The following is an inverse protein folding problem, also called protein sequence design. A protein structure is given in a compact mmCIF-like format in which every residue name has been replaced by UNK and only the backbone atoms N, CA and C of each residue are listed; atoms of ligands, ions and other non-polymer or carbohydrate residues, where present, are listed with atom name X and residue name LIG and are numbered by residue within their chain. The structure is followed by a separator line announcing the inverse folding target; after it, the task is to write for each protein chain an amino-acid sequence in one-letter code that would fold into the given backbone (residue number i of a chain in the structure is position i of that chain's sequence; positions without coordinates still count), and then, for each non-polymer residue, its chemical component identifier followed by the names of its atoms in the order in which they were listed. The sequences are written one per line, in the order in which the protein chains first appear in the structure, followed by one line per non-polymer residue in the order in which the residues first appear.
data_IF_679849606959
#
_entry.id   IF_679849606959
#
_cell.length_a   1.000
_cell.length_b   1.000
_cell.length_c   1.000
_cell.angle_alpha   90.00
_cell.angle_beta   90.00
_cell.angle_gamma   90.00
#
_symmetry.space_group_name_H-M   'P 1'
#
loop_
_entity.id
_entity.type
_entity.pdbx_description
1 polymer ?
#
# COMPACT_ATOMS: atom_id res chain seq x y z
N UNK A 1 -2.38 7.27 -27.46
CA UNK A 1 -3.10 6.12 -26.91
C UNK A 1 -2.62 5.44 -26.15
N UNK A 2 -2.24 5.71 -24.58
CA UNK A 2 -1.16 4.52 -24.06
C UNK A 2 -1.62 4.91 -22.63
N UNK A 3 -2.15 5.64 -22.35
CA UNK A 3 -2.52 6.44 -21.02
C UNK A 3 -3.71 5.15 -20.26
N UNK A 4 -4.70 4.89 -21.60
CA UNK A 4 -5.67 4.07 -21.18
C UNK A 4 -6.01 3.23 -20.73
N UNK A 5 -4.79 2.43 -21.19
CA UNK A 5 -4.63 0.97 -20.50
C UNK A 5 -3.90 0.94 -18.93
N UNK A 6 -3.65 1.68 -18.73
CA UNK A 6 -3.37 1.33 -17.10
C UNK A 6 -4.51 1.49 -16.02
N UNK A 7 -5.33 2.24 -16.95
CA UNK A 7 -6.90 2.33 -15.95
C UNK A 7 -7.79 1.50 -16.19
N UNK A 8 -7.96 0.55 -17.40
CA UNK A 8 -8.63 -0.31 -18.04
C UNK A 8 -8.23 -1.94 -16.66
N UNK A 9 -6.97 -2.28 -16.24
CA UNK A 9 -6.43 -3.71 -15.92
C UNK A 9 -6.87 -3.37 -14.29
N UNK A 10 -7.23 -2.22 -13.51
CA UNK A 10 -7.64 -2.34 -12.23
C UNK A 10 -8.82 -2.13 -12.26
N UNK A 11 -9.79 -2.20 -13.09
CA UNK A 11 -11.23 -2.18 -12.50
C UNK A 11 -11.93 -3.49 -13.39
N UNK A 12 -11.10 -4.57 -12.59
CA UNK A 12 -11.81 -5.84 -13.39
C UNK A 12 -11.07 -6.92 -12.25
N UNK A 13 -10.64 -6.47 -10.97
CA UNK A 13 -10.60 -7.81 -10.12
C UNK A 13 -11.03 -7.31 -8.85
N UNK A 14 -12.15 -6.22 -8.92
CA UNK A 14 -12.68 -5.73 -7.69
C UNK A 14 -13.28 -6.43 -6.53
N UNK A 15 -13.52 -7.76 -5.98
CA UNK A 15 -13.79 -8.42 -5.08
C UNK A 15 -13.36 -8.37 -3.50
N UNK A 16 -12.40 -7.76 -4.16
CA UNK A 16 -11.18 -7.92 -2.61
C UNK A 16 -10.57 -6.63 -1.81
N UNK A 17 -11.18 -5.66 -2.10
CA UNK A 17 -10.45 -4.16 -1.22
C UNK A 17 -11.12 -4.35 0.09
N UNK A 18 -10.43 -3.75 0.89
CA UNK A 18 -10.81 -3.51 2.44
C UNK A 18 -11.60 -2.13 2.68
N UNK A 19 -12.44 -1.78 1.81
CA UNK A 19 -13.31 -0.82 1.29
C UNK A 19 -12.68 0.34 1.37
N UNK A 20 -13.14 1.72 1.51
CA UNK A 20 -12.65 2.89 1.36
C UNK A 20 -11.44 3.24 2.54
N UNK A 21 -10.64 4.64 2.38
CA UNK A 21 -9.77 4.61 3.32
C UNK A 21 -10.66 5.33 4.72
N UNK A 22 -11.81 5.71 4.64
CA UNK A 22 -12.42 6.01 5.95
C UNK A 22 -13.09 4.90 6.55
N UNK A 23 -13.57 3.83 6.18
CA UNK A 23 -13.81 2.54 6.38
C UNK A 23 -12.26 1.84 7.07
N UNK A 24 -11.12 2.01 6.78
CA UNK A 24 -9.77 1.91 7.50
C UNK A 24 -9.77 3.17 9.29
N UNK A 25 -10.14 4.21 8.62
CA UNK A 25 -9.51 5.19 9.62
C UNK A 25 -10.88 4.95 10.89
N UNK A 26 -12.02 4.25 10.46
CA UNK A 26 -13.03 4.36 11.62
C UNK A 26 -12.70 2.56 11.49
N UNK A 27 -12.54 1.80 11.61
CA UNK A 27 -12.19 0.36 12.06
C UNK A 27 -10.62 -0.18 12.97
N UNK A 28 -9.91 0.81 12.27
CA UNK A 28 -8.40 0.27 12.63
C UNK A 28 -8.78 1.00 14.12
N UNK A 29 -7.81 0.20 15.01
CA UNK A 29 -7.89 0.54 16.31
C UNK A 29 -6.79 1.50 17.23
N UNK A 30 -7.00 2.50 16.04
CA UNK A 30 -6.26 3.55 16.79
C UNK A 30 -5.77 4.06 18.47
N UNK A 31 -4.58 4.42 18.71
CA UNK A 31 -4.47 5.05 20.36
C UNK A 31 -4.90 3.85 21.28
N UNK A 32 -5.65 2.41 20.95
CA UNK A 32 -6.16 1.63 21.79
C UNK A 32 -4.98 1.13 22.43
N UNK A 33 -4.72 0.34 23.49
CA UNK A 33 -3.81 -0.92 24.19
C UNK A 33 -4.29 -1.77 23.67
N UNK A 34 -3.47 -2.80 23.77
CA UNK A 34 -4.22 -4.09 23.92
C UNK A 34 -4.98 -4.88 24.82
N UNK A 35 -4.68 -3.97 26.12
CA UNK A 35 -5.78 -4.41 27.42
C UNK A 35 -7.04 -3.98 26.95
N UNK A 36 -7.48 -2.91 26.23
CA UNK A 36 -8.31 -2.03 25.63
C UNK A 36 -9.16 -2.76 24.79
N UNK A 37 -8.64 -3.96 23.97
CA UNK A 37 -9.14 -3.90 22.57
C UNK A 37 -10.09 -5.33 22.73
N UNK A 38 -11.99 -4.46 21.97
CA UNK A 38 -12.40 -5.85 21.95
C UNK A 38 -12.17 -6.78 20.80
N UNK A 39 -13.24 -7.95 21.22
CA UNK A 39 -12.54 -8.54 19.66
C UNK A 39 -12.69 -8.25 17.85
N UNK A 40 -13.57 -7.24 18.17
CA UNK A 40 -13.37 -6.13 16.62
C UNK A 40 -12.42 -5.64 16.38
N UNK A 41 -11.47 -5.45 17.61
CA UNK A 41 -10.20 -4.74 17.58
C UNK A 41 -9.19 -5.09 16.77
N UNK A 42 -8.84 -6.46 17.52
CA UNK A 42 -7.81 -8.24 17.26
C UNK A 42 -8.30 -8.17 15.78
N UNK A 43 -9.92 -8.39 15.24
CA UNK A 43 -10.06 -8.92 13.98
C UNK A 43 -9.19 -7.19 12.92
N UNK A 44 -9.50 -6.03 13.29
CA UNK A 44 -9.66 -5.10 12.38
C UNK A 44 -8.08 -4.93 12.23
N UNK A 45 -6.95 -4.64 13.27
CA UNK A 45 -5.63 -4.74 13.31
C UNK A 45 -5.18 -6.04 12.50
N UNK A 46 -5.65 -6.81 12.39
CA UNK A 46 -4.69 -8.38 11.87
C UNK A 46 -5.05 -7.73 10.47
N UNK A 47 -6.83 -7.77 10.24
CA UNK A 47 -6.83 -7.67 8.87
C UNK A 47 -6.27 -6.35 8.17
N UNK A 48 -5.84 -5.36 8.34
CA UNK A 48 -5.23 -4.27 7.71
C UNK A 48 -3.42 -4.30 7.60
N UNK A 49 -3.27 -5.38 9.03
CA UNK A 49 -1.30 -5.04 9.03
C UNK A 49 -1.08 -6.44 7.97
N UNK A 50 -1.92 -7.48 7.94
CA UNK A 50 -1.94 -8.68 7.04
C UNK A 50 -2.13 -7.90 5.55
N UNK A 51 -2.59 -7.20 5.20
CA UNK A 51 -2.68 -6.86 3.76
C UNK A 51 -1.58 -5.74 3.26
N UNK A 52 -1.49 -4.96 4.22
CA UNK A 52 -0.54 -4.08 3.85
C UNK A 52 0.64 -4.61 3.44
N UNK A 53 1.18 -5.14 4.61
CA UNK A 53 2.35 -6.67 4.50
C UNK A 53 2.08 -6.97 2.93
N UNK A 54 1.00 -7.16 2.43
CA UNK A 54 1.35 -7.80 1.04
C UNK A 54 1.11 -6.80 0.02
N UNK A 55 0.75 -5.67 0.34
CA UNK A 55 0.70 -4.76 -1.39
C UNK A 55 2.13 -4.14 -1.20
N UNK A 56 2.89 -3.90 -0.09
CA UNK A 56 4.42 -3.89 -0.16
C UNK A 56 5.14 -4.50 -0.94
N UNK A 57 5.60 -5.91 -0.52
CA UNK A 57 6.14 -6.89 -1.49
C UNK A 57 5.34 -7.46 -2.55
N UNK A 58 4.04 -7.60 -2.89
CA UNK A 58 3.20 -7.52 -4.10
C UNK A 58 3.74 -7.31 -5.05
N UNK A 59 3.92 -5.74 -4.73
CA UNK A 59 4.00 -4.70 -5.68
C UNK A 59 5.66 -4.68 -6.56
N UNK A 60 6.85 -5.12 -5.30
CA UNK A 60 8.14 -5.99 -6.14
C UNK A 60 8.09 -7.39 -6.73
N UNK A 61 7.19 -7.90 -6.48
CA UNK A 61 6.99 -9.36 -7.25
C UNK A 61 6.41 -8.94 -8.53
N UNK A 62 5.36 -8.05 -8.37
CA UNK A 62 4.88 -7.44 -9.92
C UNK A 62 5.75 -6.73 -10.64
N UNK A 63 6.71 -6.03 -10.08
CA UNK A 63 7.58 -5.34 -10.71
C UNK A 63 8.73 -6.32 -11.72
N UNK A 64 8.83 -7.49 -10.61
CA UNK A 64 9.90 -8.64 -10.96
C UNK A 64 9.56 -9.32 -12.16
N UNK A 65 7.95 -9.86 -11.98
CA UNK A 65 7.82 -10.35 -13.42
C UNK A 65 7.96 -9.65 -14.57
N UNK A 66 7.39 -8.24 -14.44
CA UNK A 66 7.31 -7.70 -15.93
C UNK A 66 8.69 -7.51 -16.28
N UNK A 67 10.35 -7.36 -15.70
CA UNK A 67 11.24 -7.20 -16.04
C UNK A 67 11.40 -8.73 -16.83
N UNK A 68 10.96 -9.52 -15.78
CA UNK A 68 11.49 -10.64 -16.72
C UNK A 68 10.75 -11.34 -18.04
N UNK A 69 9.53 -10.83 -17.85
CA UNK A 69 8.43 -10.62 -19.38
C UNK A 69 9.39 -9.85 -20.54
N UNK A 70 10.22 -8.81 -19.97
CA UNK A 70 10.84 -7.76 -20.77
C UNK A 70 9.62 -6.67 -21.50
N UNK A 71 9.33 -6.78 -20.42
CA UNK A 71 8.01 -5.25 -20.75
C UNK A 71 8.28 -4.40 -20.07
N UNK A 72 9.22 -3.99 -19.31
CA UNK A 72 10.14 -2.87 -18.74
C UNK A 72 11.33 -3.27 -18.64
N UNK A 73 12.26 -2.55 -19.43
CA UNK A 73 13.74 -2.64 -18.71
C UNK A 73 14.38 -2.81 -17.00
N UNK A 74 15.11 -3.58 -16.76
CA UNK A 74 15.34 -3.64 -15.34
C UNK A 74 16.16 -2.57 -15.24
N UNK A 75 16.62 -1.67 -15.87
CA UNK A 75 17.02 -0.35 -15.47
C UNK A 75 16.15 0.85 -15.61
N UNK A 76 14.90 0.72 -15.77
CA UNK A 76 14.00 1.46 -16.16
C UNK A 76 13.57 2.34 -14.93
N UNK A 77 13.71 3.81 -15.27
CA UNK A 77 13.16 4.89 -14.28
C UNK A 77 11.85 4.64 -13.27
N UNK A 78 11.30 3.89 -14.46
CA UNK A 78 9.49 3.61 -13.85
C UNK A 78 9.81 2.53 -12.58
N UNK A 79 10.82 1.90 -12.70
CA UNK A 79 10.90 0.83 -11.52
C UNK A 79 11.03 1.34 -10.24
N UNK A 80 11.85 2.43 -9.89
CA UNK A 80 11.95 3.00 -8.89
C UNK A 80 11.45 4.12 -8.26
N UNK A 81 9.96 4.48 -9.44
CA UNK A 81 9.19 5.28 -9.05
C UNK A 81 7.85 4.68 -8.71
N UNK A 82 7.84 3.43 -8.95
CA UNK A 82 6.44 2.38 -8.93
C UNK A 82 7.07 1.70 -7.52
N UNK A 83 8.30 1.18 -7.11
CA UNK A 83 8.47 0.07 -6.29
C UNK A 83 8.26 1.11 -5.00
N UNK A 84 6.81 0.26 -4.38
CA UNK A 84 6.51 0.97 -2.84
C UNK A 84 7.44 -0.07 -2.26
N UNK A 85 8.11 -1.44 -2.12
CA UNK A 85 8.97 -1.88 -1.18
C UNK A 85 10.30 -1.30 -0.89
N UNK A 86 10.72 -0.27 -2.16
CA UNK A 86 12.19 0.17 -1.78
C UNK A 86 11.93 1.86 -0.88
N UNK A 87 11.10 2.11 -0.65
CA UNK A 87 10.42 3.03 0.63
C UNK A 87 10.03 2.53 1.49
N UNK A 88 8.72 1.51 1.70
CA UNK A 88 8.64 0.54 2.73
C UNK A 88 9.54 -0.58 3.66
N UNK A 89 10.61 -0.80 2.91
CA UNK A 89 11.21 -1.71 3.76
C UNK A 89 11.90 -1.57 5.25
N UNK A 90 12.19 -2.41 5.50
CA UNK A 90 12.58 -2.31 7.37
C UNK A 90 11.33 -1.83 7.93
N UNK A 91 10.17 -1.31 7.41
CA UNK A 91 9.33 -0.50 8.35
C UNK A 91 8.37 -2.09 8.37
N UNK A 92 8.22 -1.68 10.11
CA UNK A 92 6.87 -2.57 10.99
C UNK A 92 5.39 -2.11 10.39
N UNK A 93 4.79 -3.49 10.43
CA UNK A 93 2.75 -3.11 10.12
C UNK A 93 2.71 -1.85 10.77
N UNK A 94 3.03 -1.49 11.96
CA UNK A 94 2.51 -0.37 12.62
C UNK A 94 3.01 0.60 11.90
N UNK A 95 4.11 0.69 11.93
CA UNK A 95 4.66 1.66 10.99
C UNK A 95 4.21 2.41 9.46
N UNK A 96 3.85 1.47 8.70
CA UNK A 96 2.79 1.64 7.99
C UNK A 96 1.69 1.78 8.16
N UNK A 97 1.16 1.38 9.08
CA UNK A 97 -0.26 2.13 9.17
C UNK A 97 -0.15 3.42 9.47
N UNK A 98 0.91 3.75 10.71
CA UNK A 98 1.17 5.36 11.05
C UNK A 98 1.66 5.96 9.71
N UNK A 99 2.03 5.39 8.42
CA UNK A 99 2.32 6.45 7.43
C UNK A 99 0.53 6.95 6.36
N UNK A 100 -0.07 5.66 6.35
CA UNK A 100 -1.18 5.28 5.95
C UNK A 100 -2.00 6.49 6.53
N UNK A 101 -2.06 6.55 7.28
CA UNK A 101 -3.05 7.18 7.98
C UNK A 101 -2.90 8.52 8.08
N UNK A 102 -1.29 9.38 8.63
CA UNK A 102 -0.53 10.47 8.41
C UNK A 102 -0.91 11.19 6.83
N UNK A 103 -1.02 9.99 5.87
CA UNK A 103 -1.40 10.27 4.44
C UNK A 103 -2.76 10.47 4.49
N UNK A 104 -3.71 9.84 4.86
CA UNK A 104 -5.26 10.25 5.30
C UNK A 104 -5.10 11.37 5.96
N UNK A 105 -4.94 11.59 6.89
CA UNK A 105 -4.78 12.98 8.01
C UNK A 105 -4.72 14.02 7.22
N UNK A 106 -3.45 14.36 6.27
CA UNK A 106 -2.94 15.10 4.91
C UNK A 106 -3.74 15.44 4.25
N UNK A 107 -4.70 14.09 3.94
CA UNK A 107 -5.22 14.48 2.52
C UNK A 107 -6.79 13.78 2.46
N UNK A 108 -7.85 14.65 3.59
CA UNK A 108 -8.99 14.41 4.41
C UNK A 108 -10.09 14.47 2.56
N UNK A 109 -9.74 14.90 1.80
CA UNK A 109 -10.55 14.85 0.70
C UNK A 109 -10.78 13.75 -0.13
N UNK A 110 -9.72 12.83 0.21
CA UNK A 110 -9.47 11.75 -0.76
C UNK A 110 -9.74 10.21 -0.06
N UNK A 111 -10.27 10.35 1.10
CA UNK A 111 -10.46 8.79 2.53
C UNK A 111 -11.47 8.13 1.73
N UNK A 112 -12.54 8.72 0.65
CA UNK A 112 -13.88 8.11 0.24
C UNK A 112 -12.60 7.21 -0.78
N UNK A 113 -11.69 7.00 -1.18
CA UNK A 113 -11.00 6.28 -2.24
C UNK A 113 -10.94 4.98 -1.44
N UNK A 114 -11.19 4.13 -2.59
CA UNK A 114 -10.31 2.32 -2.25
C UNK A 114 -9.72 2.62 -1.15
N UNK A 115 -8.95 1.53 -0.40
CA UNK A 115 -7.95 1.36 1.01
C UNK A 115 -7.06 1.19 0.17
N UNK A 116 -6.80 0.10 -0.82
CA UNK A 116 -5.70 -0.72 -1.39
C UNK A 116 -4.64 1.05 -2.21
N UNK A 117 -5.48 2.10 -2.81
CA UNK A 117 -4.99 2.74 -3.97
C UNK A 117 -4.44 3.78 -2.56
N UNK A 118 -5.11 4.05 -1.83
CA UNK A 118 -4.92 5.19 -0.63
C UNK A 118 -3.19 4.83 -0.12
N UNK A 119 -3.41 3.42 0.31
CA UNK A 119 -2.14 2.78 0.68
C UNK A 119 -0.49 2.80 -0.47
N UNK A 120 -0.86 2.58 -0.95
CA UNK A 120 -0.11 2.96 -2.17
C UNK A 120 0.22 4.07 -2.64
N UNK A 121 -0.63 5.14 -2.78
CA UNK A 121 -0.32 6.26 -2.47
C UNK A 121 0.50 6.99 -1.59
N UNK A 122 -0.01 6.69 -0.32
CA UNK A 122 1.05 6.91 0.83
C UNK A 122 2.39 6.38 0.73
N UNK A 123 2.68 5.04 0.13
CA UNK A 123 4.10 4.67 0.53
C UNK A 123 5.06 5.12 -0.83
N UNK A 124 4.25 5.05 -2.25
CA UNK A 124 4.44 6.37 -3.17
C UNK A 124 5.49 7.90 -2.57
N UNK A 125 4.65 8.15 -1.56
CA UNK A 125 5.21 9.75 -1.07
C UNK A 125 6.52 9.67 0.04
N UNK A 126 6.84 8.56 0.21
CA UNK A 126 7.85 8.44 1.02
C UNK A 126 9.31 8.28 0.11
N UNK A 127 10.36 8.78 0.57
CA UNK A 127 11.55 9.14 0.51
C UNK A 127 11.80 7.50 -0.04
N UNK A 128 12.73 7.71 -1.26
CA UNK A 128 13.49 6.08 -1.48
C UNK A 128 14.54 5.75 -0.87
N UNK A 129 14.52 4.45 -0.43
CA UNK A 129 15.98 3.72 0.59
C UNK A 129 17.13 3.41 -0.40
N UNK A 130 18.00 3.69 -0.14
CA UNK A 130 18.80 2.70 -1.26
C UNK A 130 19.55 1.84 -0.33
N UNK A 131 19.23 1.11 0.73
CA UNK A 131 20.08 0.57 1.38
C UNK A 131 18.78 -1.45 0.60
N UNK A 132 17.74 -0.61 0.34
CA UNK A 132 16.57 -1.43 -0.04
C UNK A 132 16.68 -1.96 -1.51
N UNK A 133 17.55 -1.59 -2.65
CA UNK A 133 17.22 -1.87 -4.05
C UNK A 133 17.77 -3.07 -4.17
N UNK A 134 17.59 -4.08 -5.78
CA UNK A 134 17.88 -4.75 -5.69
C UNK A 134 19.42 -4.93 -6.25
N UNK A 135 20.01 -5.77 -5.66
CA UNK A 135 21.24 -6.77 -6.75
C UNK A 135 20.72 -7.45 -7.44
#
# INVERSE_FOLDING_TARGET
MKIFFFIFFVSLSFSHDLGTANDFLNHYPFGKSKEDFLKKDYYWKSYYESKIFGLGEGNQITLGKLIQQKIIPKNSPSISSLNTYIRTCEMTSEQLIGVIKEWCDNNPKKTHLMFSYIAIEAFLSLPIKQNCLFD
#
